data_IF_262499796065
#
_entry.id   IF_262499796065
#
_cell.length_a   1.000
_cell.length_b   1.000
_cell.length_c   1.000
_cell.angle_alpha   90.00
_cell.angle_beta   90.00
_cell.angle_gamma   90.00
#
_symmetry.space_group_name_H-M   'P 1'
#
loop_
_entity.id
_entity.type
_entity.pdbx_description
1 polymer ?
#
# COMPACT_ATOMS: atom_id res chain seq x y z
N UNK A 1 2.09 21.38 -4.80
CA UNK A 1 1.73 19.66 -5.36
C UNK A 1 1.57 19.29 -4.54
N UNK A 2 0.14 18.69 -4.01
CA UNK A 2 -0.02 17.60 -3.32
C UNK A 2 0.43 16.76 -3.59
N UNK A 3 1.59 15.78 -2.69
CA UNK A 3 2.51 14.70 -2.50
C UNK A 3 1.55 13.94 -2.58
N UNK A 4 1.61 12.48 -3.91
CA UNK A 4 0.39 11.63 -3.95
C UNK A 4 0.48 11.22 -2.25
N UNK A 5 -0.54 11.20 -1.47
CA UNK A 5 -0.69 10.82 -0.44
C UNK A 5 -0.93 9.26 -0.71
N UNK A 6 -0.34 8.28 -0.07
CA UNK A 6 -0.30 6.67 0.33
C UNK A 6 -0.49 7.03 2.10
N UNK A 7 -1.88 6.54 1.74
CA UNK A 7 -2.86 5.48 2.87
C UNK A 7 -2.09 4.07 2.72
N UNK A 8 -1.71 3.76 4.03
CA UNK A 8 -1.88 2.39 4.21
C UNK A 8 -2.59 1.89 5.28
N UNK A 9 -3.76 1.34 5.38
CA UNK A 9 -4.61 0.67 6.29
C UNK A 9 -4.11 -0.63 6.59
N UNK A 10 -3.49 -0.76 7.82
CA UNK A 10 -3.18 -2.63 8.04
C UNK A 10 -4.16 -2.72 8.82
N UNK A 11 -5.40 -3.63 8.18
CA UNK A 11 -6.14 -4.67 9.51
C UNK A 11 -5.99 -6.17 9.57
N UNK A 12 -6.19 -6.99 10.40
CA UNK A 12 -5.49 -8.29 10.99
C UNK A 12 -4.99 -9.11 9.48
N UNK A 13 -6.27 -9.40 8.72
CA UNK A 13 -5.98 -9.95 7.72
C UNK A 13 -5.58 -9.85 6.58
N UNK A 14 -5.83 -7.86 5.99
CA UNK A 14 -5.33 -7.44 5.36
C UNK A 14 -4.80 -5.86 4.94
N UNK A 15 -4.15 -5.93 4.00
CA UNK A 15 -3.22 -4.34 3.99
C UNK A 15 -3.76 -3.73 3.14
N UNK A 16 -4.73 -2.28 3.27
CA UNK A 16 -5.18 -1.73 2.32
C UNK A 16 -4.33 -0.64 1.91
N UNK A 17 -3.87 -0.50 0.80
CA UNK A 17 -3.14 0.63 0.00
C UNK A 17 -4.00 1.26 -0.27
N UNK A 18 -3.79 3.02 -0.14
CA UNK A 18 -4.85 3.87 -1.41
C UNK A 18 -3.53 4.80 -1.68
N UNK A 19 -3.21 4.48 -3.11
CA UNK A 19 -1.86 5.51 -3.47
C UNK A 19 -2.72 5.71 -4.80
N UNK A 20 -2.40 7.11 -5.07
CA UNK A 20 -2.98 7.28 -6.34
C UNK A 20 -4.61 7.77 -6.73
N UNK A 21 -4.90 7.41 -6.02
CA UNK A 21 -6.80 7.55 -6.70
C UNK A 21 -7.10 5.93 -6.37
N UNK A 22 -6.12 4.99 -6.27
CA UNK A 22 -6.38 3.56 -6.29
C UNK A 22 -6.40 2.85 -5.36
N UNK A 23 -7.14 1.91 -4.56
CA UNK A 23 -7.13 0.59 -3.51
C UNK A 23 -6.45 -0.38 -4.32
N UNK A 24 -5.39 -0.50 -3.57
CA UNK A 24 -5.23 -2.13 -3.36
C UNK A 24 -4.82 -3.10 -2.29
N UNK A 25 -5.82 -4.35 -2.66
CA UNK A 25 -6.13 -4.60 -1.20
C UNK A 25 -4.84 -6.13 -1.22
N UNK A 26 -4.28 -5.95 -0.10
CA UNK A 26 -3.03 -7.63 -0.21
C UNK A 26 -3.66 -8.24 1.20
N UNK A 27 -2.86 -9.32 1.41
CA UNK A 27 -2.92 -10.44 2.46
C UNK A 27 -2.20 -9.58 3.44
N UNK A 28 -2.29 -9.59 4.54
CA UNK A 28 -1.50 -8.99 6.10
C UNK A 28 -0.68 -10.09 6.18
N UNK A 29 0.36 -10.38 5.09
CA UNK A 29 1.71 -11.73 5.38
C UNK A 29 2.84 -10.79 4.62
N UNK A 30 4.01 -11.73 4.63
CA UNK A 30 5.38 -11.34 3.86
C UNK A 30 5.00 -10.82 2.36
N UNK A 31 3.83 -11.61 1.52
CA UNK A 31 4.05 -11.28 0.20
C UNK A 31 3.04 -10.04 -0.44
N UNK A 32 2.36 -10.17 0.59
CA UNK A 32 1.45 -8.96 0.76
C UNK A 32 2.16 -8.01 0.81
N UNK A 33 2.85 -7.23 1.77
CA UNK A 33 4.17 -6.09 2.19
C UNK A 33 4.67 -6.10 1.11
N UNK A 34 5.56 -7.24 0.36
CA UNK A 34 6.25 -7.05 -0.81
C UNK A 34 5.48 -6.62 -1.68
N UNK A 35 4.26 -6.92 -2.25
CA UNK A 35 3.17 -6.20 -2.99
C UNK A 35 3.27 -4.58 -2.97
N UNK A 36 3.06 -4.24 -1.89
CA UNK A 36 3.10 -3.01 -1.28
C UNK A 36 3.95 -2.70 -1.53
N UNK A 37 5.24 -2.98 -1.66
CA UNK A 37 6.19 -2.46 -1.48
C UNK A 37 6.73 -2.01 -3.17
N UNK A 38 5.60 -3.07 -3.98
CA UNK A 38 5.97 -2.33 -5.36
C UNK A 38 5.30 -1.49 -6.28
N UNK A 39 4.15 -0.93 -5.28
CA UNK A 39 3.00 -0.24 -5.26
C UNK A 39 3.58 0.95 -4.96
N UNK A 40 4.03 1.23 -4.03
CA UNK A 40 4.27 2.52 -3.40
C UNK A 40 5.70 2.24 -4.06
N UNK A 41 5.60 3.48 -4.72
CA UNK A 41 7.48 3.66 -5.62
C UNK A 41 8.03 4.16 -4.30
N UNK A 42 9.18 2.82 -4.32
CA UNK A 42 10.44 3.07 -3.82
C UNK A 42 10.92 4.62 -3.15
N UNK A 43 10.70 4.67 -2.12
CA UNK A 43 10.88 6.25 -1.69
C UNK A 43 12.42 6.13 -2.17
N UNK A 44 13.10 7.05 -2.11
CA UNK A 44 14.29 7.60 -2.85
C UNK A 44 15.46 7.95 -2.01
#
# INVERSE_FOLDING_TARGET
MEAPVAGIDVSKDKLVVYFQGKFYEFPNNKQGFEGVKQILPGGC
#
